data_IF_058472701004
#
_entry.id   IF_058472701004
#
_cell.length_a   1.000
_cell.length_b   1.000
_cell.length_c   1.000
_cell.angle_alpha   90.00
_cell.angle_beta   90.00
_cell.angle_gamma   90.00
#
_symmetry.space_group_name_H-M   'P 1'
#
loop_
_entity.id
_entity.type
_entity.pdbx_description
1 polymer ?
#
# COMPACT_ATOMS: atom_id res chain seq x y z
N UNK A 1 11.27 -11.92 28.17
CA UNK A 1 11.31 -13.51 28.36
C UNK A 1 12.34 -14.34 26.81
N UNK A 2 13.59 -14.93 27.42
CA UNK A 2 14.54 -15.37 26.64
C UNK A 2 13.69 -16.88 26.71
N UNK A 3 13.44 -17.52 25.41
CA UNK A 3 13.01 -18.44 25.31
C UNK A 3 14.06 -19.36 24.34
N UNK A 4 13.81 -20.42 24.85
CA UNK A 4 15.09 -22.07 24.50
C UNK A 4 14.56 -23.01 23.74
N UNK A 5 14.03 -23.45 22.74
CA UNK A 5 13.93 -24.47 21.96
C UNK A 5 14.95 -25.45 22.16
N UNK A 6 14.05 -26.85 22.86
CA UNK A 6 14.78 -28.03 23.10
C UNK A 6 14.48 -29.41 22.04
N UNK A 7 15.71 -29.95 21.76
CA UNK A 7 15.24 -31.09 20.98
C UNK A 7 14.13 -31.57 20.69
N UNK A 8 13.55 -32.43 21.64
CA UNK A 8 11.53 -32.16 21.56
C UNK A 8 10.90 -31.10 21.51
N UNK A 9 11.41 -29.93 20.77
CA UNK A 9 10.53 -29.07 20.56
C UNK A 9 9.53 -28.08 21.41
N UNK A 10 9.85 -28.41 22.81
CA UNK A 10 9.38 -27.88 23.84
C UNK A 10 10.44 -26.33 23.93
N UNK A 11 9.63 -25.12 24.05
CA UNK A 11 10.06 -23.82 24.07
C UNK A 11 10.61 -23.82 26.60
N UNK A 12 11.25 -23.73 26.71
CA UNK A 12 11.70 -23.32 28.03
C UNK A 12 12.25 -22.08 28.26
N UNK A 13 11.42 -21.24 28.69
CA UNK A 13 12.41 -20.11 29.65
C UNK A 13 13.75 -20.24 30.37
N UNK A 14 14.77 -19.67 29.80
CA UNK A 14 16.27 -19.44 29.71
C UNK A 14 16.02 -18.31 31.30
N UNK A 15 15.34 -17.68 30.62
CA UNK A 15 15.52 -16.16 31.21
C UNK A 15 14.59 -15.29 31.42
N UNK A 16 14.38 -14.36 31.85
CA UNK A 16 14.29 -12.75 31.89
C UNK A 16 14.77 -11.72 32.18
N UNK A 17 14.87 -10.53 31.17
CA UNK A 17 15.33 -9.48 30.80
C UNK A 17 14.31 -8.53 31.65
N UNK A 18 14.60 -8.07 32.36
CA UNK A 18 13.58 -6.99 33.61
C UNK A 18 13.95 -5.61 33.31
N UNK A 19 13.61 -5.00 32.46
CA UNK A 19 13.60 -3.50 32.25
C UNK A 19 13.00 -2.87 33.40
N UNK A 20 14.13 -1.60 33.76
CA UNK A 20 13.95 -0.78 34.90
C UNK A 20 13.28 0.55 34.22
N UNK A 21 12.81 0.55 32.97
CA UNK A 21 12.23 1.77 32.59
C UNK A 21 11.64 1.43 31.99
N UNK A 22 10.12 2.40 32.19
CA UNK A 22 8.93 2.43 31.52
C UNK A 22 8.84 2.06 29.99
N UNK A 23 8.57 1.76 29.37
CA UNK A 23 8.55 1.22 27.74
C UNK A 23 6.91 1.41 26.81
N UNK A 24 6.91 2.71 26.20
CA UNK A 24 5.71 2.64 25.79
C UNK A 24 6.09 2.55 23.95
N UNK A 25 5.07 2.55 23.26
CA UNK A 25 5.06 2.64 21.94
C UNK A 25 4.35 4.42 21.00
N UNK A 26 6.00 4.50 20.27
CA UNK A 26 5.64 5.78 19.93
C UNK A 26 5.17 5.72 18.50
N UNK A 27 4.24 6.21 17.31
CA UNK A 27 3.97 5.70 16.40
C UNK A 27 4.95 6.89 15.58
N UNK A 28 4.97 6.86 14.11
CA UNK A 28 5.92 7.99 13.40
C UNK A 28 5.41 9.47 13.39
N UNK A 29 3.74 9.69 12.93
CA UNK A 29 2.97 10.69 12.91
C UNK A 29 3.06 11.01 11.53
N UNK A 30 2.27 11.74 10.96
CA UNK A 30 2.33 12.31 9.92
C UNK A 30 2.12 13.96 10.05
N UNK A 31 2.87 14.53 9.06
CA UNK A 31 2.64 15.92 9.21
C UNK A 31 1.14 16.42 8.16
N UNK A 32 0.78 16.39 9.11
CA UNK A 32 -0.89 16.79 8.51
C UNK A 32 -0.74 18.50 8.19
N UNK A 33 0.39 19.47 7.95
CA UNK A 33 0.34 20.81 7.55
C UNK A 33 0.51 20.08 6.05
N UNK A 34 0.95 19.32 5.67
CA UNK A 34 1.25 19.04 4.09
C UNK A 34 0.18 17.99 3.61
N UNK A 35 0.10 17.10 4.64
CA UNK A 35 -0.95 15.65 3.89
C UNK A 35 -1.95 15.99 4.74
N UNK A 36 -2.95 16.74 4.01
CA UNK A 36 -4.43 17.46 3.88
C UNK A 36 -5.09 17.46 2.88
N UNK A 37 -6.43 17.68 2.77
CA UNK A 37 -7.36 17.82 1.53
C UNK A 37 -7.08 19.16 1.32
N UNK A 38 -6.36 19.08 -0.18
CA UNK A 38 -6.47 20.42 -0.77
C UNK A 38 -7.35 21.00 -1.70
N UNK A 39 -7.69 22.05 -1.79
CA UNK A 39 -8.41 22.98 -2.40
C UNK A 39 -7.99 22.71 -4.21
N UNK A 40 -8.94 23.30 -5.28
CA UNK A 40 -8.32 23.23 -6.42
C UNK A 40 -7.43 24.70 -6.69
N UNK A 41 -7.04 25.18 -6.37
CA UNK A 41 -5.73 26.02 -6.33
C UNK A 41 -4.56 25.22 -5.76
N UNK A 42 -4.49 24.85 -5.28
CA UNK A 42 -3.50 23.80 -4.04
C UNK A 42 -3.22 23.18 -5.37
N UNK A 43 -4.01 22.43 -5.93
CA UNK A 43 -3.72 21.14 -6.54
C UNK A 43 -3.01 21.50 -7.82
N UNK A 44 -3.03 22.63 -8.28
CA UNK A 44 -1.97 23.36 -9.83
C UNK A 44 -0.60 22.95 -9.42
N UNK A 45 0.26 22.40 -10.57
CA UNK A 45 1.43 21.97 -10.45
C UNK A 45 1.53 21.33 -11.59
N UNK A 46 3.25 21.13 -12.10
CA UNK A 46 3.32 20.21 -12.97
C UNK A 46 3.13 18.72 -12.96
N UNK A 47 3.13 17.97 -11.63
CA UNK A 47 2.97 16.92 -11.81
C UNK A 47 1.45 16.33 -11.91
N UNK A 48 0.51 17.38 -11.72
CA UNK A 48 -0.96 17.13 -12.00
C UNK A 48 -1.27 17.19 -13.65
N UNK A 49 -0.77 18.73 -13.79
CA UNK A 49 -0.46 18.37 -15.30
C UNK A 49 -0.25 17.31 -16.46
N UNK A 50 0.51 16.67 -15.96
CA UNK A 50 1.43 15.15 -16.45
C UNK A 50 0.53 14.24 -16.49
N UNK A 51 0.13 14.28 -14.68
CA UNK A 51 -0.73 13.08 -14.65
C UNK A 51 -2.19 13.12 -15.09
N UNK A 52 -2.66 14.27 -15.82
CA UNK A 52 -3.94 14.97 -16.06
C UNK A 52 -3.67 14.41 -18.01
N UNK A 53 -2.47 14.79 -18.32
CA UNK A 53 -2.48 14.25 -19.25
C UNK A 53 -1.92 13.16 -20.16
N UNK A 54 -1.28 12.00 -19.31
CA UNK A 54 -1.06 10.70 -19.37
C UNK A 54 -2.42 9.77 -19.23
N UNK A 55 -2.94 10.21 -17.87
CA UNK A 55 -3.84 9.16 -17.42
C UNK A 55 -5.17 9.53 -17.84
N UNK A 56 -5.85 8.84 -18.94
CA UNK A 56 -7.20 9.47 -19.59
C UNK A 56 -8.00 9.12 -18.53
N UNK A 57 -7.97 8.17 -17.35
CA UNK A 57 -9.34 7.64 -17.11
C UNK A 57 -9.73 8.36 -15.72
N UNK A 58 -11.06 8.81 -15.44
CA UNK A 58 -11.49 9.94 -14.26
C UNK A 58 -11.53 8.36 -12.91
N UNK A 59 -11.22 7.45 -13.01
CA UNK A 59 -10.92 6.17 -12.23
C UNK A 59 -9.71 5.82 -12.14
N UNK A 60 -9.00 6.54 -10.96
CA UNK A 60 -7.52 5.57 -10.57
C UNK A 60 -7.57 5.12 -9.15
N UNK A 61 -7.05 3.94 -9.40
CA UNK A 61 -6.47 3.37 -8.21
C UNK A 61 -4.95 3.72 -7.96
N UNK A 62 -4.24 4.47 -7.21
CA UNK A 62 -2.89 4.40 -6.75
C UNK A 62 -1.82 3.31 -6.33
N UNK A 63 -1.01 3.30 -6.03
CA UNK A 63 -0.10 2.55 -5.45
C UNK A 63 1.20 3.23 -5.18
N UNK A 64 1.65 3.45 -4.08
CA UNK A 64 2.76 3.82 -3.76
C UNK A 64 3.95 2.65 -2.70
N UNK A 65 5.23 2.66 -3.28
CA UNK A 65 5.40 1.95 -2.87
C UNK A 65 7.14 1.48 -3.63
N UNK A 66 7.99 0.87 -3.12
CA UNK A 66 9.04 -0.06 -3.64
C UNK A 66 8.33 -1.32 -4.20
N UNK A 67 8.92 -1.33 -5.36
CA UNK A 67 8.50 -3.03 -5.98
C UNK A 67 10.29 -3.96 -5.58
N UNK A 68 10.34 -4.58 -4.41
CA UNK A 68 11.25 -4.96 -3.76
C UNK A 68 11.68 -6.02 -4.70
N UNK A 69 12.63 -6.91 -4.81
CA UNK A 69 13.39 -7.88 -5.08
C UNK A 69 12.61 -9.26 -5.21
N UNK A 70 12.31 -10.39 -5.63
CA UNK A 70 11.73 -11.31 -5.49
C UNK A 70 10.70 -11.61 -6.80
N UNK A 71 9.94 -12.92 -7.35
CA UNK A 71 9.09 -13.46 -8.24
C UNK A 71 7.31 -12.56 -7.87
N UNK A 72 6.97 -13.51 -8.47
CA UNK A 72 5.47 -13.56 -7.85
C UNK A 72 5.15 -13.71 -6.57
N UNK A 73 4.50 -12.62 -5.56
CA UNK A 73 3.83 -12.74 -5.18
C UNK A 73 4.90 -12.76 -3.49
N UNK A 74 6.28 -12.79 -4.00
CA UNK A 74 7.43 -12.96 -3.06
C UNK A 74 8.18 -11.22 -2.58
N UNK A 75 7.64 -10.56 -3.89
CA UNK A 75 8.31 -8.78 -2.90
C UNK A 75 7.32 -8.82 -1.91
N UNK A 76 8.19 -7.97 -0.79
CA UNK A 76 7.04 -6.97 0.26
C UNK A 76 6.02 -6.77 0.09
N UNK A 77 6.01 -6.00 -0.83
CA UNK A 77 4.92 -4.64 -1.05
C UNK A 77 3.28 -5.71 -1.77
N UNK A 78 4.65 -6.90 -2.37
CA UNK A 78 2.96 -7.69 -3.29
C UNK A 78 2.46 -6.88 -4.43
N UNK A 79 3.53 -5.82 -5.30
CA UNK A 79 2.96 -5.34 -6.57
C UNK A 79 2.50 -6.06 -7.90
N UNK A 80 3.11 -7.55 -8.09
CA UNK A 80 3.25 -7.98 -9.13
C UNK A 80 1.91 -9.06 -8.90
N UNK A 81 1.43 -9.25 -7.78
CA UNK A 81 0.11 -9.85 -7.33
C UNK A 81 -0.97 -8.86 -7.24
N UNK A 82 -0.86 -7.40 -6.73
CA UNK A 82 -1.67 -6.22 -7.34
C UNK A 82 -1.87 -6.40 -8.59
N UNK A 83 -1.11 -6.17 -9.50
CA UNK A 83 -1.00 -6.13 -10.55
C UNK A 83 -2.02 -7.45 -11.08
N UNK A 84 -1.51 -8.30 -11.25
CA UNK A 84 -2.42 -9.59 -11.60
C UNK A 84 -3.76 -8.98 -11.19
N UNK A 85 -4.18 -9.13 -10.06
CA UNK A 85 -5.57 -8.99 -9.50
C UNK A 85 -6.27 -8.15 -10.05
N UNK A 86 -5.19 -6.82 -10.35
CA UNK A 86 -6.34 -5.17 -11.04
C UNK A 86 -6.59 -5.58 -12.21
N UNK A 87 -5.58 -6.29 -13.12
CA UNK A 87 -5.86 -6.95 -14.65
C UNK A 87 -7.20 -7.91 -14.90
N UNK A 88 -6.93 -9.16 -13.74
CA UNK A 88 -8.31 -10.07 -13.62
C UNK A 88 -10.04 -8.95 -13.71
N UNK A 89 -9.59 -8.30 -12.19
CA UNK A 89 -10.61 -7.64 -11.90
C UNK A 89 -11.74 -7.07 -13.17
N UNK A 90 -10.56 -6.43 -14.00
CA UNK A 90 -10.93 -5.16 -15.06
C UNK A 90 -10.94 -5.44 -16.32
N UNK A 91 -10.38 -6.83 -16.71
CA UNK A 91 -10.28 -7.42 -17.89
C UNK A 91 -11.92 -7.53 -18.87
N UNK A 92 -11.90 -6.95 -19.94
CA UNK A 92 -13.29 -7.07 -20.40
C UNK A 92 -14.68 -6.17 -19.79
N UNK A 93 -13.74 -5.23 -19.38
CA UNK A 93 -15.23 -4.41 -18.96
C UNK A 93 -15.32 -2.75 -19.22
N UNK A 94 -16.38 -2.57 -19.51
CA UNK A 94 -16.04 -1.33 -20.39
C UNK A 94 -16.01 -0.30 -19.31
N UNK A 95 -15.01 0.79 -19.90
CA UNK A 95 -14.81 1.97 -19.31
C UNK A 95 -13.92 1.35 -17.97
N UNK A 96 -13.15 0.79 -18.07
CA UNK A 96 -12.08 0.21 -16.86
C UNK A 96 -11.37 0.76 -16.08
N UNK A 97 -10.98 0.97 -14.69
CA UNK A 97 -10.20 1.86 -13.89
C UNK A 97 -9.08 2.14 -14.59
N UNK A 98 -7.84 2.94 -14.46
CA UNK A 98 -6.46 2.97 -14.28
C UNK A 98 -5.72 2.34 -12.88
N UNK A 99 -4.53 1.79 -13.22
CA UNK A 99 -4.09 1.95 -11.80
C UNK A 99 -2.48 2.69 -12.15
N UNK A 100 -2.05 3.60 -11.07
CA UNK A 100 -0.99 4.07 -11.42
C UNK A 100 -0.35 3.91 -10.33
N UNK A 101 0.95 3.21 -10.36
CA UNK A 101 1.97 2.77 -9.82
C UNK A 101 3.21 4.23 -9.95
N UNK A 102 3.36 4.59 -8.71
CA UNK A 102 4.16 5.60 -7.59
C UNK A 102 5.24 4.52 -7.47
N UNK A 103 5.96 3.88 -8.21
CA UNK A 103 6.97 2.98 -7.77
C UNK A 103 8.59 3.03 -8.43
N UNK A 104 9.68 2.43 -7.69
CA UNK A 104 10.47 2.49 -8.13
C UNK A 104 11.41 1.16 -8.05
N UNK A 105 12.61 -0.42 -8.18
CA UNK A 105 13.11 -1.07 -8.34
C UNK A 105 14.02 -0.22 -6.74
N UNK A 106 15.73 -0.32 -6.96
CA UNK A 106 16.30 0.21 -6.05
C UNK A 106 16.83 1.50 -6.36
N UNK A 107 16.03 2.39 -7.28
CA UNK A 107 16.75 3.73 -7.28
C UNK A 107 15.97 4.52 -8.45
N UNK A 108 16.01 5.21 -8.88
CA UNK A 108 15.01 6.37 -9.94
C UNK A 108 16.17 6.18 -11.71
N UNK A 109 16.72 5.47 -11.77
CA UNK A 109 17.61 5.48 -12.70
C UNK A 109 16.60 4.66 -14.00
N UNK A 110 17.26 4.90 -15.35
CA UNK A 110 16.43 4.46 -16.40
C UNK A 110 16.49 3.09 -16.50
N UNK A 111 17.56 2.29 -16.23
CA UNK A 111 17.71 1.07 -16.32
C UNK A 111 16.76 0.38 -14.89
N UNK A 112 16.23 0.93 -13.97
CA UNK A 112 15.61 0.28 -13.09
C UNK A 112 13.95 0.63 -13.14
N UNK A 113 13.70 1.83 -14.39
CA UNK A 113 12.36 1.76 -14.43
C UNK A 113 12.09 1.00 -15.72
N UNK A 114 13.15 0.76 -16.74
CA UNK A 114 13.34 -0.33 -17.43
C UNK A 114 12.85 -1.93 -16.98
N UNK A 115 13.38 -2.11 -15.94
CA UNK A 115 13.41 -3.45 -15.51
C UNK A 115 11.94 -3.09 -14.76
N UNK A 116 11.19 -2.49 -13.74
CA UNK A 116 10.34 -2.20 -13.40
C UNK A 116 9.14 -2.40 -14.39
N UNK A 117 9.11 -1.61 -15.69
CA UNK A 117 8.01 -1.95 -16.73
C UNK A 117 8.08 -3.40 -17.22
N UNK A 118 9.24 -3.84 -17.44
CA UNK A 118 9.33 -5.34 -18.01
C UNK A 118 8.80 -6.41 -17.07
N UNK A 119 8.68 -6.30 -15.45
CA UNK A 119 8.25 -6.79 -14.76
C UNK A 119 6.34 -6.51 -14.72
N UNK A 120 5.91 -5.36 -14.68
CA UNK A 120 4.72 -4.81 -15.52
C UNK A 120 4.17 -5.82 -16.64
N UNK A 121 4.80 -5.84 -17.78
CA UNK A 121 5.08 -6.39 -18.78
C UNK A 121 4.53 -7.61 -18.81
N UNK A 122 5.70 -8.43 -18.41
CA UNK A 122 5.54 -9.53 -17.41
C UNK A 122 4.20 -10.53 -17.25
N UNK A 123 3.09 -9.61 -16.30
CA UNK A 123 1.92 -9.54 -15.82
C UNK A 123 1.01 -9.39 -16.58
N UNK A 124 1.49 -8.46 -17.52
CA UNK A 124 0.25 -8.42 -18.72
C UNK A 124 0.22 -9.02 -19.89
N UNK A 125 1.17 -9.93 -19.97
CA UNK A 125 1.67 -11.06 -20.85
C UNK A 125 0.87 -12.53 -20.73
N UNK A 126 0.59 -12.43 -19.46
CA UNK A 126 -0.35 -13.34 -18.66
C UNK A 126 -1.54 -13.54 -19.17
N UNK A 127 -2.20 -12.54 -19.84
CA UNK A 127 -3.90 -11.77 -20.45
C UNK A 127 -3.97 -12.03 -22.31
N UNK A 128 -2.70 -12.55 -22.59
CA UNK A 128 -2.43 -12.41 -24.13
C UNK A 128 -3.93 -13.03 -24.72
N UNK A 129 -4.64 -13.59 -24.65
CA UNK A 129 -6.25 -14.04 -24.89
C UNK A 129 -7.33 -13.35 -24.08
N UNK A 130 -6.73 -11.83 -23.57
CA UNK A 130 -8.22 -11.22 -23.04
C UNK A 130 -8.07 -9.84 -24.21
N UNK A 131 -9.32 -9.49 -24.46
CA UNK A 131 -9.27 -8.84 -25.77
C UNK A 131 -9.21 -7.36 -25.28
N UNK A 132 -9.55 -7.12 -23.71
CA UNK A 132 -8.87 -5.55 -23.55
C UNK A 132 -8.70 -5.80 -21.96
N UNK A 133 -7.34 -4.87 -22.01
CA UNK A 133 -7.17 -4.90 -19.81
C UNK A 133 -7.22 -3.50 -19.81
N UNK A 134 -7.29 -3.43 -18.10
CA UNK A 134 -7.09 -2.51 -17.93
C UNK A 134 -6.05 -1.18 -18.31
N UNK A 135 -5.50 -0.04 -18.15
CA UNK A 135 -4.06 0.53 -18.24
C UNK A 135 -3.80 0.43 -17.06
N UNK A 136 -2.29 0.27 -16.82
CA UNK A 136 -1.26 0.73 -15.95
C UNK A 136 -0.19 1.93 -16.13
N UNK A 137 -0.31 2.21 -15.17
CA UNK A 137 0.90 3.64 -15.74
C UNK A 137 1.79 3.52 -14.40
N UNK A 138 3.06 3.87 -14.93
CA UNK A 138 4.18 4.13 -13.98
C UNK A 138 4.61 5.56 -14.10
N UNK A 139 4.61 5.77 -12.52
CA UNK A 139 5.20 6.60 -12.04
C UNK A 139 6.29 6.95 -11.40
N UNK A 140 7.61 7.02 -12.14
CA UNK A 140 8.47 6.65 -12.00
C UNK A 140 10.08 7.38 -12.08
N UNK A 141 10.14 8.07 -10.48
CA UNK A 141 11.25 9.02 -10.00
C UNK A 141 10.59 9.64 -8.68
N UNK A 142 11.71 10.50 -8.10
CA UNK A 142 11.53 10.66 -6.67
C UNK A 142 10.30 11.64 -6.93
N UNK A 143 9.17 12.19 -5.62
CA UNK A 143 8.88 13.37 -5.71
C UNK A 143 8.60 13.69 -4.67
N UNK A 144 8.79 15.10 -4.67
CA UNK A 144 8.44 16.02 -3.10
C UNK A 144 7.23 15.31 -2.05
N UNK A 145 7.68 15.83 -1.00
CA UNK A 145 6.02 15.96 0.35
C UNK A 145 5.37 16.43 -0.58
N UNK A 146 5.35 17.86 -0.82
CA UNK A 146 4.08 18.53 -1.64
C UNK A 146 3.62 17.59 -2.80
N UNK A 147 4.55 17.64 -3.91
CA UNK A 147 4.20 16.72 -5.17
C UNK A 147 3.51 15.46 -4.56
N UNK A 148 3.77 14.32 -3.27
CA UNK A 148 3.35 13.10 -2.84
C UNK A 148 1.63 13.72 -2.49
N UNK A 149 1.13 14.99 -2.22
CA UNK A 149 0.26 15.26 -1.21
C UNK A 149 -0.48 16.12 -2.12
N UNK A 150 -0.29 16.70 -3.33
CA UNK A 150 -0.83 16.78 -4.63
C UNK A 150 -1.33 15.61 -4.98
N UNK A 151 -0.65 14.48 -5.20
CA UNK A 151 -1.00 13.15 -5.55
C UNK A 151 -1.97 12.61 -5.75
N UNK A 152 -2.36 12.11 -4.13
CA UNK A 152 -3.18 11.77 -3.20
C UNK A 152 -4.62 13.09 -3.59
N UNK A 153 -4.11 13.76 -4.06
CA UNK A 153 -5.10 15.13 -3.12
C UNK A 153 -6.14 15.01 -5.20
N UNK A 154 -5.25 14.59 -5.99
CA UNK A 154 -5.92 14.43 -7.43
C UNK A 154 -7.39 13.80 -7.74
N UNK A 155 -8.32 14.84 -8.66
CA UNK A 155 -9.61 14.45 -8.30
C UNK A 155 -9.71 12.64 -9.03
N UNK A 156 -9.03 12.60 -10.08
CA UNK A 156 -9.15 10.86 -10.39
C UNK A 156 -8.51 9.97 -9.86
N UNK A 157 -7.81 10.00 -8.84
CA UNK A 157 -6.96 9.52 -7.93
C UNK A 157 -8.28 8.83 -6.64
N UNK A 158 -9.09 7.69 -6.85
CA UNK A 158 -10.40 7.42 -6.03
C UNK A 158 -9.67 6.44 -5.04
N UNK A 159 -8.76 5.84 -4.89
CA UNK A 159 -8.22 5.09 -3.92
C UNK A 159 -6.74 4.72 -3.61
N UNK A 160 -6.11 4.85 -2.30
CA UNK A 160 -4.73 4.15 -2.79
C UNK A 160 -5.02 2.45 -1.99
N UNK A 161 -4.35 1.68 -3.22
CA UNK A 161 -3.86 0.37 -3.25
C UNK A 161 -2.82 -0.18 -2.80
N UNK A 162 -2.83 -1.52 -1.73
CA UNK A 162 -1.56 -1.75 -1.41
C UNK A 162 -1.90 -3.38 -0.87
N UNK A 163 -1.56 -4.40 -1.82
CA UNK A 163 -1.53 -5.62 -1.21
C UNK A 163 -0.57 -6.08 -0.17
N UNK A 164 0.46 -5.06 0.58
CA UNK A 164 1.89 -6.17 1.46
C UNK A 164 1.67 -7.11 2.25
N UNK A 165 2.88 -7.73 2.07
CA UNK A 165 2.38 -8.71 3.39
C UNK A 165 2.81 -7.99 4.45
N UNK A 166 2.89 -6.77 5.10
CA UNK A 166 2.79 -6.32 6.59
C UNK A 166 4.24 -4.90 6.29
N UNK A 167 3.11 -3.50 7.03
CA UNK A 167 4.27 -2.87 7.32
C UNK A 167 4.45 -2.31 8.81
N UNK A 168 5.30 -1.90 8.81
CA UNK A 168 6.22 -1.11 10.50
C UNK A 168 4.77 -0.23 10.80
N UNK A 169 4.76 0.52 10.05
CA UNK A 169 3.86 1.58 10.00
C UNK A 169 2.54 1.85 9.05
N UNK A 170 3.43 2.18 8.32
CA UNK A 170 2.16 2.27 6.60
C UNK A 170 2.56 3.33 6.36
N UNK A 171 3.57 4.67 6.39
CA UNK A 171 3.53 5.99 5.85
C UNK A 171 2.79 6.42 5.22
N UNK A 172 2.70 5.31 3.36
CA UNK A 172 2.20 6.27 1.97
C UNK A 172 0.61 5.63 3.06
N UNK A 173 0.25 4.81 3.48
CA UNK A 173 -1.32 4.43 3.65
C UNK A 173 -1.72 5.89 5.01
N UNK A 174 -1.16 5.86 5.93
CA UNK A 174 -1.38 6.68 6.83
C UNK A 174 -1.81 8.55 6.02
N UNK A 175 -0.50 8.71 5.64
CA UNK A 175 -0.40 10.07 4.65
C UNK A 175 -2.01 9.83 3.52
N UNK A 176 -2.30 9.03 2.44
CA UNK A 176 -3.08 8.89 2.32
C UNK A 176 -4.46 9.13 2.76
N UNK A 177 -4.77 8.41 3.77
CA UNK A 177 -5.63 8.36 5.34
C UNK A 177 -6.33 10.32 5.33
N UNK A 178 -5.15 10.87 5.82
CA UNK A 178 -4.66 12.25 5.96
C UNK A 178 -4.82 13.06 5.34
N UNK A 179 -4.70 12.94 3.80
CA UNK A 179 -5.75 13.50 2.64
C UNK A 179 -7.15 13.07 2.29
N UNK A 180 -8.16 12.44 2.76
CA UNK A 180 -9.35 11.73 2.98
C UNK A 180 -9.40 10.88 1.36
N UNK A 181 -7.90 10.15 1.24
CA UNK A 181 -8.19 9.00 -0.04
C UNK A 181 -8.45 7.55 1.01
N UNK A 182 -9.58 7.31 0.23
CA UNK A 182 -10.09 5.98 0.31
C UNK A 182 -8.46 4.95 0.31
N UNK A 183 -8.87 3.79 1.30
CA UNK A 183 -7.70 3.18 1.45
C UNK A 183 -8.55 1.72 1.41
N UNK A 184 -7.61 0.80 0.46
CA UNK A 184 -7.94 -0.46 -0.18
C UNK A 184 -6.28 -1.16 0.35
N UNK A 185 -6.64 -2.41 1.57
CA UNK A 185 -5.09 -2.90 1.61
C UNK A 185 -5.14 -4.08 2.53
N UNK A 186 -4.24 -4.67 3.30
CA UNK A 186 -4.83 -6.20 3.59
C UNK A 186 -4.77 -6.18 5.08
N UNK A 187 -5.54 -6.21 6.00
CA UNK A 187 -5.99 -6.28 7.13
C UNK A 187 -5.33 -7.11 8.43
N UNK A 188 -3.86 -6.49 7.84
CA UNK A 188 -2.66 -7.26 8.90
C UNK A 188 -1.67 -6.13 9.20
N UNK A 189 -0.95 -6.56 10.25
CA UNK A 189 0.09 -5.29 11.02
C UNK A 189 0.25 -4.11 11.15
N UNK A 190 1.25 -3.28 11.05
CA UNK A 190 1.46 -1.55 11.55
C UNK A 190 0.37 -0.84 11.25
N UNK A 191 -0.25 -0.85 9.99
CA UNK A 191 -1.41 0.09 9.22
C UNK A 191 -2.60 -0.20 9.90
N UNK A 192 -3.06 -1.50 10.52
CA UNK A 192 -4.09 -1.80 11.39
C UNK A 192 -4.36 -0.65 12.51
N UNK A 193 -3.03 0.38 13.15
CA UNK A 193 -3.36 1.17 14.47
C UNK A 193 -4.31 2.24 13.78
N UNK A 194 -4.12 2.55 12.65
CA UNK A 194 -5.23 3.88 12.21
C UNK A 194 -6.09 3.44 11.36
N UNK A 195 -6.26 1.93 10.76
CA UNK A 195 -7.24 1.44 9.71
C UNK A 195 -8.21 0.97 10.84
N UNK A 196 -9.60 0.67 9.74
CA UNK A 196 -10.43 -0.02 10.75
C UNK A 196 -11.52 -0.48 9.03
N UNK A 197 -12.17 -1.77 9.77
CA UNK A 197 -12.72 -2.05 8.41
C UNK A 197 -14.72 -1.49 8.18
N UNK A 198 -14.70 -0.24 9.26
CA UNK A 198 -15.48 0.46 8.92
C UNK A 198 -15.47 1.81 7.70
N UNK A 199 -14.40 2.03 8.07
CA UNK A 199 -13.74 3.52 7.18
C UNK A 199 -12.93 3.06 6.25
N UNK A 200 -12.28 1.43 6.03
CA UNK A 200 -11.23 0.92 5.25
C UNK A 200 -11.83 -0.06 4.64
N UNK A 201 -10.93 -0.25 3.25
CA UNK A 201 -11.39 -1.78 2.56
C UNK A 201 -10.08 -2.58 3.29
N UNK A 202 -10.65 -3.75 3.54
CA UNK A 202 -9.38 -4.44 3.93
C UNK A 202 -9.57 -5.76 3.21
N UNK A 203 -8.87 -6.44 2.47
CA UNK A 203 -8.57 -7.51 1.89
C UNK A 203 -8.01 -8.46 3.16
N UNK A 204 -8.94 -9.57 2.83
CA UNK A 204 -8.55 -10.74 4.05
C UNK A 204 -7.57 -11.76 3.24
N UNK A 205 -7.03 -12.73 3.99
CA UNK A 205 -5.82 -13.67 3.63
C UNK A 205 -5.40 -13.95 4.87
N UNK A 206 -4.09 -14.70 4.57
CA UNK A 206 -3.83 -16.01 5.70
C UNK A 206 -2.51 -15.56 5.68
N UNK A 207 -2.19 -16.23 7.10
CA UNK A 207 -0.57 -16.28 7.55
C UNK A 207 0.37 -17.36 7.14
N UNK A 208 1.08 -17.16 6.23
CA UNK A 208 2.03 -18.02 5.11
C UNK A 208 3.52 -17.96 5.76
N UNK A 209 4.20 -18.91 6.23
CA UNK A 209 6.19 -18.87 5.93
C UNK A 209 6.54 -18.14 5.18
N UNK A 210 7.52 -17.18 5.33
CA UNK A 210 7.94 -16.49 4.53
C UNK A 210 8.97 -17.45 3.47
N UNK A 211 8.90 -17.33 2.19
CA UNK A 211 10.03 -18.27 1.29
C UNK A 211 11.00 -17.44 1.65
N UNK A 212 11.72 -19.18 1.52
CA UNK A 212 13.12 -19.27 2.06
C UNK A 212 14.06 -18.66 0.89
N UNK A 213 13.55 -17.54 -0.20
CA UNK A 213 14.71 -17.33 -0.92
C UNK A 213 14.44 -15.50 -0.64
N UNK A 214 13.23 -15.30 0.52
CA UNK A 214 12.89 -13.79 1.27
C UNK A 214 13.65 -13.57 2.18
N UNK A 215 14.12 -14.75 3.11
CA UNK A 215 15.05 -14.66 4.33
C UNK A 215 16.05 -13.87 4.24
N UNK A 216 15.89 -13.13 5.01
CA UNK A 216 17.05 -11.77 5.35
C UNK A 216 17.79 -11.62 6.65
N UNK A 217 18.97 -12.58 6.85
CA UNK A 217 19.30 -12.68 8.15
C UNK A 217 19.84 -10.92 8.65
N UNK A 218 19.64 -9.98 10.34
CA UNK A 218 19.08 -10.83 10.87
C UNK A 218 17.34 -10.10 10.89
N UNK A 219 16.86 -9.33 10.10
CA UNK A 219 15.54 -8.76 9.98
C UNK A 219 14.27 -10.25 9.83
N UNK A 220 14.30 -10.68 8.97
CA UNK A 220 13.70 -11.63 8.40
C UNK A 220 13.98 -13.21 8.85
N UNK A 221 13.81 -13.67 9.81
CA UNK A 221 14.30 -15.22 9.56
C UNK A 221 13.55 -16.54 9.47
N UNK A 222 13.76 -17.47 9.87
CA UNK A 222 13.20 -18.36 10.06
C UNK A 222 12.85 -18.89 11.59
N UNK A 223 11.64 -18.82 11.75
CA UNK A 223 10.62 -19.15 11.03
C UNK A 223 9.14 -18.08 11.00
N UNK A 224 9.78 -17.12 10.85
CA UNK A 224 8.88 -16.21 10.40
C UNK A 224 7.74 -16.49 9.29
N UNK A 225 6.46 -15.14 9.50
CA UNK A 225 5.64 -15.60 8.99
C UNK A 225 4.98 -14.19 8.19
N UNK A 226 4.45 -13.98 6.78
CA UNK A 226 4.13 -12.48 6.55
C UNK A 226 2.59 -13.10 5.92
N UNK A 227 1.46 -12.04 6.00
CA UNK A 227 0.26 -12.23 5.52
C UNK A 227 0.37 -12.48 3.87
N UNK A 228 -0.54 -13.24 3.36
CA UNK A 228 -0.93 -13.44 2.10
C UNK A 228 -2.05 -12.98 1.37
N UNK A 229 -2.43 -12.49 0.96
CA UNK A 229 -3.80 -11.88 0.77
C UNK A 229 -4.55 -12.94 -0.05
N UNK A 230 -5.73 -12.84 -0.31
CA UNK A 230 -6.27 -13.80 -1.34
C UNK A 230 -6.79 -12.98 -2.17
N UNK A 231 -6.41 -13.60 -3.15
CA UNK A 231 -6.43 -12.85 -4.65
C UNK A 231 -7.84 -12.64 -4.93
N UNK A 232 -8.43 -13.90 -4.89
CA UNK A 232 -10.23 -13.80 -4.97
C UNK A 232 -10.94 -12.29 -3.93
N UNK A 233 -10.27 -12.32 -2.93
CA UNK A 233 -11.02 -11.20 -2.37
C UNK A 233 -10.42 -9.58 -2.68
N UNK A 234 -9.04 -9.41 -3.08
CA UNK A 234 -8.59 -8.55 -3.74
C UNK A 234 -9.29 -8.08 -5.47
N UNK A 235 -9.50 -9.05 -5.97
CA UNK A 235 -10.65 -8.68 -7.20
C UNK A 235 -12.22 -8.46 -6.84
N UNK A 236 -12.70 -9.15 -5.41
CA UNK A 236 -14.07 -8.73 -5.50
C UNK A 236 -13.99 -7.15 -4.58
N UNK A 237 -13.10 -7.02 -3.61
CA UNK A 237 -12.73 -5.75 -3.12
C UNK A 237 -12.85 -4.74 -4.29
N UNK A 238 -11.96 -5.04 -5.12
CA UNK A 238 -11.81 -3.68 -6.14
C UNK A 238 -12.95 -3.51 -6.88
N UNK A 239 -13.98 -4.07 -7.65
CA UNK A 239 -15.26 -4.42 -8.19
C UNK A 239 -15.91 -3.79 -7.40
N UNK A 240 -16.28 -4.21 -5.82
CA UNK A 240 -17.07 -3.77 -4.93
C UNK A 240 -16.34 -1.95 -4.68
N UNK A 241 -15.19 -1.95 -4.34
CA UNK A 241 -14.81 -0.47 -4.39
C UNK A 241 -15.47 0.72 -5.47
N UNK A 242 -15.35 0.66 -6.81
CA UNK A 242 -15.74 0.94 -7.71
C UNK A 242 -16.74 1.23 -8.01
N UNK A 243 -17.54 0.49 -7.60
CA UNK A 243 -19.19 0.47 -7.53
C UNK A 243 -20.10 0.90 -6.54
N UNK A 244 -19.13 1.49 -5.16
CA UNK A 244 -19.73 2.18 -4.04
C UNK A 244 -18.51 3.02 -3.60
N UNK A 245 -17.69 3.48 -4.68
CA UNK A 245 -16.94 4.58 -4.53
C UNK A 245 -17.02 5.93 -3.65
N UNK A 246 -18.94 6.33 -4.40
CA UNK A 246 -19.47 7.88 -3.50
C UNK A 246 -19.60 7.37 -1.65
N UNK A 247 -20.08 6.63 -1.36
CA UNK A 247 -19.70 5.94 0.17
C UNK A 247 -18.39 5.56 0.77
N UNK A 248 -17.92 4.85 0.34
CA UNK A 248 -16.55 4.83 0.58
C UNK A 248 -15.37 6.09 1.19
N UNK A 249 -15.71 7.08 0.01
CA UNK A 249 -14.84 8.31 0.05
C UNK A 249 -15.77 9.03 1.23
N UNK A 250 -16.95 8.66 1.45
CA UNK A 250 -17.65 9.84 2.61
C UNK A 250 -17.24 9.28 4.07
N UNK A 251 -17.17 7.70 4.09
CA UNK A 251 -16.17 7.08 5.19
C UNK A 251 -15.03 7.31 5.04
N UNK A 252 -13.93 7.54 4.42
CA UNK A 252 -12.66 7.89 4.41
C UNK A 252 -12.03 9.35 4.99
N UNK A 253 -13.39 10.46 4.59
CA UNK A 253 -13.39 11.91 5.33
C UNK A 253 -13.68 11.29 6.62
N UNK A 254 -14.28 10.91 7.14
CA UNK A 254 -14.24 10.41 8.62
C UNK A 254 -13.11 9.67 9.21
N UNK A 255 -12.14 8.94 8.58
CA UNK A 255 -11.35 8.71 8.94
C UNK A 255 -10.13 9.46 8.95
N UNK A 256 -9.98 10.34 7.89
CA UNK A 256 -9.14 11.28 7.52
C UNK A 256 -9.14 12.27 8.40
N UNK A 257 -9.93 12.72 9.20
CA UNK A 257 -9.77 13.76 9.97
C UNK A 257 -9.78 12.95 12.27
N UNK A 258 -10.17 11.82 12.04
CA UNK A 258 -9.73 10.59 13.44
C UNK A 258 -8.39 10.57 13.18
N UNK A 259 -7.17 10.54 12.38
CA UNK A 259 -6.61 10.47 11.71
C UNK A 259 -4.92 11.69 11.65
N UNK A 260 -5.87 13.02 11.35
CA UNK A 260 -5.27 13.84 11.45
C UNK A 260 -5.38 14.66 12.88
N UNK A 261 -6.20 14.01 13.73
CA UNK A 261 -6.32 14.67 14.94
C UNK A 261 -5.39 13.56 15.84
N UNK A 262 -5.76 12.26 15.55
CA UNK A 262 -4.74 11.49 16.68
C UNK A 262 -3.66 10.93 16.25
N UNK A 263 -2.57 10.56 15.12
CA UNK A 263 -1.83 10.47 14.46
C UNK A 263 -0.74 11.58 13.69
N UNK A 264 -1.24 13.15 13.67
CA UNK A 264 -0.66 13.99 13.74
C UNK A 264 1.20 14.45 14.34
N UNK A 265 1.86 14.62 13.83
CA UNK A 265 3.02 14.97 14.20
C UNK A 265 3.33 15.71 15.75
N UNK A 266 1.99 16.32 15.53
CA UNK A 266 2.33 17.50 16.98
C UNK A 266 1.25 16.52 17.85
N UNK A 267 0.54 15.38 17.42
CA UNK A 267 -0.39 14.68 18.76
C UNK A 267 0.95 14.10 19.34
N UNK A 268 1.74 13.28 18.07
CA UNK A 268 2.97 12.05 18.38
C UNK A 268 3.97 13.07 19.87
N UNK A 269 4.12 14.36 19.34
CA UNK A 269 4.81 15.27 20.53
C UNK A 269 4.33 15.46 21.72
N UNK A 270 3.36 15.17 22.01
CA UNK A 270 2.35 15.15 23.47
C UNK A 270 2.19 13.99 23.81
N UNK A 271 2.44 12.98 23.49
CA UNK A 271 2.62 11.57 24.35
C UNK A 271 4.24 11.18 24.81
#
# INVERSE_FOLDING_TARGET
DQMQEQPDGKKVKTGSIKLDRPISVLFEGVDTDIYKPLDKNQLKSNLADEVNELVKEEFVYLHVGQLGKGGYGEDRKNITLMVKCFLQAFSNTPNPPALLLKTNGANFSVLDRAETLKRIKKQKDKFSEVDTLPNIYLLHGDLTVDEMSILYNLPKIKAMLSCTHGEGFGRPLAEATCCDLPVITTGWSGQMDFLNGKQSTLIEGELKPVPKGMIWKPILVEPSKWFCADEGDIIRKLRFFKKNHKKLKHQAKILGQVNRNKHSLDAMKKE
#
